data_IF_950127854641
#
_entry.id   IF_950127854641
#
_cell.length_a   1.000
_cell.length_b   1.000
_cell.length_c   1.000
_cell.angle_alpha   90.00
_cell.angle_beta   90.00
_cell.angle_gamma   90.00
#
_symmetry.space_group_name_H-M   'P 1'
#
loop_
_entity.id
_entity.type
_entity.pdbx_description
1 polymer ?
#
# COMPACT_ATOMS: atom_id res chain seq x y z
N UNK A 1 -23.73 13.19 -2.71
CA UNK A 1 -22.97 11.67 -2.18
C UNK A 1 -22.19 10.90 -3.20
N UNK A 2 -20.63 11.53 -2.95
CA UNK A 2 -19.35 11.18 -3.93
C UNK A 2 -19.55 9.46 -4.07
N UNK A 3 -20.15 8.79 -4.67
CA UNK A 3 -20.07 6.97 -5.62
C UNK A 3 -18.75 7.46 -5.80
N UNK A 4 -18.07 6.64 -4.80
CA UNK A 4 -16.29 6.45 -5.16
C UNK A 4 -16.49 5.31 -6.72
N UNK A 5 -16.72 5.96 -7.88
CA UNK A 5 -16.53 5.00 -8.95
C UNK A 5 -15.13 5.03 -9.28
N UNK A 6 -15.63 3.68 -10.21
CA UNK A 6 -14.13 2.60 -10.51
C UNK A 6 -12.94 3.62 -10.93
N UNK A 7 -13.28 5.51 -11.52
CA UNK A 7 -12.31 5.89 -11.98
C UNK A 7 -11.73 6.78 -10.86
N UNK A 8 -12.58 7.16 -9.74
CA UNK A 8 -11.98 7.97 -8.82
C UNK A 8 -11.27 6.46 -8.03
N UNK A 9 -11.44 5.47 -7.70
CA UNK A 9 -10.50 4.25 -7.02
C UNK A 9 -9.23 4.39 -7.55
N UNK A 10 -8.98 4.34 -8.67
CA UNK A 10 -7.96 4.47 -9.60
C UNK A 10 -7.01 5.57 -9.30
N UNK A 11 -7.87 6.88 -9.60
CA UNK A 11 -7.29 8.11 -9.43
C UNK A 11 -6.62 8.19 -7.69
N UNK A 12 -7.36 7.68 -6.75
CA UNK A 12 -6.77 7.50 -5.49
C UNK A 12 -5.43 6.89 -4.89
N UNK A 13 -5.57 5.61 -5.60
CA UNK A 13 -4.70 4.68 -5.88
C UNK A 13 -3.40 5.32 -6.18
N UNK A 14 -3.67 5.59 -7.77
CA UNK A 14 -2.65 6.45 -8.11
C UNK A 14 -1.78 7.75 -7.26
N UNK A 15 -2.46 8.43 -6.83
CA UNK A 15 -2.17 8.96 -5.52
C UNK A 15 -1.50 9.39 -5.08
N UNK A 16 -2.45 8.14 -4.20
CA UNK A 16 -1.27 7.46 -3.15
C UNK A 16 0.24 6.69 -3.39
N UNK A 17 0.13 6.21 -4.54
CA UNK A 17 1.32 5.45 -4.82
C UNK A 17 2.35 7.24 -5.53
N UNK A 18 1.77 8.06 -5.88
CA UNK A 18 2.65 9.53 -5.81
C UNK A 18 3.02 10.02 -4.87
N UNK A 19 2.26 10.27 -3.81
CA UNK A 19 2.78 10.38 -2.68
C UNK A 19 3.97 9.58 -1.66
N UNK A 20 3.33 8.06 -1.53
CA UNK A 20 4.80 7.25 -1.06
C UNK A 20 6.24 7.62 -2.44
N UNK A 21 6.08 7.91 -3.56
CA UNK A 21 7.38 8.27 -4.10
C UNK A 21 7.84 9.59 -4.41
N UNK A 22 7.05 10.67 -3.69
CA UNK A 22 7.61 11.93 -2.83
C UNK A 22 9.00 12.18 -2.34
N UNK A 23 9.86 12.86 -2.31
CA UNK A 23 10.90 12.96 -2.11
C UNK A 23 10.75 12.79 -0.37
N UNK A 24 10.11 13.84 0.18
CA UNK A 24 10.20 13.79 1.56
C UNK A 24 9.31 12.95 2.23
N UNK A 25 8.31 12.00 1.80
CA UNK A 25 7.48 10.99 2.33
C UNK A 25 8.44 9.69 2.00
N UNK A 26 9.64 9.44 0.99
CA UNK A 26 10.14 8.72 0.51
C UNK A 26 11.37 8.94 1.76
N UNK A 27 12.21 9.74 1.76
CA UNK A 27 12.76 9.96 3.23
C UNK A 27 12.85 9.59 4.13
N UNK A 28 11.11 9.72 4.87
CA UNK A 28 10.58 9.22 6.04
C UNK A 28 10.55 7.64 5.76
N UNK A 29 9.73 7.31 4.99
CA UNK A 29 10.13 5.47 5.28
C UNK A 29 11.05 5.20 5.05
N UNK A 30 12.06 5.77 4.49
CA UNK A 30 13.84 5.06 4.51
C UNK A 30 14.28 5.32 6.20
N UNK A 31 13.96 6.30 6.32
CA UNK A 31 14.65 6.76 8.11
C UNK A 31 14.03 5.80 8.96
N UNK A 32 12.53 5.48 8.75
CA UNK A 32 11.71 4.57 9.37
C UNK A 32 12.60 2.64 9.47
N UNK A 33 12.83 2.76 8.27
CA UNK A 33 13.20 1.18 7.44
C UNK A 33 14.64 1.53 8.51
N UNK A 34 15.82 2.60 8.19
CA UNK A 34 17.06 1.84 8.82
C UNK A 34 17.29 2.30 10.60
N UNK A 35 16.23 2.81 11.35
CA UNK A 35 16.12 2.74 12.82
C UNK A 35 15.55 1.87 13.19
N UNK A 36 15.02 0.96 12.11
CA UNK A 36 15.00 -0.97 12.58
C UNK A 36 15.82 -1.59 12.90
N UNK A 37 17.01 -0.93 12.24
CA UNK A 37 18.54 -2.10 12.02
C UNK A 37 18.56 -3.59 12.19
N UNK A 38 17.55 -4.02 10.86
CA UNK A 38 17.38 -5.09 10.22
C UNK A 38 16.59 -6.07 10.38
N UNK A 39 15.36 -5.46 11.86
CA UNK A 39 14.15 -6.04 12.66
C UNK A 39 13.15 -5.53 11.81
N UNK A 40 12.62 -6.74 11.15
CA UNK A 40 11.48 -6.76 10.42
C UNK A 40 9.91 -6.49 11.08
N UNK A 41 9.86 -6.46 12.68
CA UNK A 41 9.06 -6.07 13.41
C UNK A 41 9.12 -4.63 13.68
N UNK A 42 10.08 -4.67 13.96
CA UNK A 42 10.49 -2.62 14.59
C UNK A 42 10.45 -1.78 13.19
N UNK A 43 10.80 -2.40 12.15
CA UNK A 43 10.64 -1.89 10.76
C UNK A 43 9.48 -1.28 10.33
N UNK A 44 7.91 -2.53 10.36
CA UNK A 44 7.00 -2.76 9.83
C UNK A 44 5.98 -1.83 11.41
N UNK A 45 6.51 -1.72 12.64
CA UNK A 45 6.03 -0.75 13.53
C UNK A 45 6.30 0.85 13.46
N UNK A 46 7.49 1.31 12.49
CA UNK A 46 8.10 2.53 12.54
C UNK A 46 7.97 2.98 11.06
N UNK A 47 7.63 1.41 10.08
CA UNK A 47 6.78 2.24 8.57
C UNK A 47 5.44 2.21 8.05
N UNK A 48 5.06 1.68 9.13
CA UNK A 48 3.49 1.31 9.02
C UNK A 48 2.79 2.79 9.20
N UNK A 49 2.82 3.74 10.74
CA UNK A 49 2.31 4.65 10.73
C UNK A 49 3.01 5.69 10.23
N UNK A 50 4.06 5.96 9.50
CA UNK A 50 4.52 6.56 8.52
C UNK A 50 3.47 6.71 7.27
N UNK A 51 3.40 5.43 6.58
CA UNK A 51 2.64 4.89 5.63
C UNK A 51 1.29 5.42 5.40
N UNK A 52 0.80 5.01 7.13
CA UNK A 52 -0.75 5.58 7.75
C UNK A 52 -1.07 6.85 6.89
N UNK A 53 0.17 7.49 8.11
CA UNK A 53 -0.14 8.96 7.43
C UNK A 53 -0.32 9.56 6.17
N UNK A 54 1.00 8.92 5.26
CA UNK A 54 0.68 9.56 3.71
C UNK A 54 -0.63 9.16 3.55
N UNK A 55 -0.96 7.62 3.18
CA UNK A 55 -2.42 7.68 2.80
C UNK A 55 -3.11 8.40 3.21
N UNK A 56 -3.80 8.64 4.47
CA UNK A 56 -4.48 9.43 5.32
C UNK A 56 -4.68 10.68 4.49
N UNK A 57 -3.37 11.63 4.29
CA UNK A 57 -3.14 13.19 3.73
C UNK A 57 -3.63 13.28 2.25
N UNK A 58 -3.68 11.89 1.82
CA UNK A 58 -3.85 11.99 0.20
C UNK A 58 -5.10 11.97 0.47
N UNK A 59 -6.13 10.28 1.24
CA UNK A 59 -7.35 10.34 1.02
C UNK A 59 -8.54 11.15 1.41
N UNK A 60 -7.96 12.01 2.43
CA UNK A 60 -8.56 13.05 2.79
C UNK A 60 -9.25 14.44 1.62
N UNK A 61 -8.21 14.51 0.80
CA UNK A 61 -8.13 15.15 -0.16
C UNK A 61 -9.72 14.97 -0.95
N UNK A 62 -9.60 13.57 -1.25
CA UNK A 62 -11.37 12.85 -1.69
C UNK A 62 -12.47 13.03 -1.00
N UNK A 63 -12.48 12.88 0.17
CA UNK A 63 -13.47 13.00 1.27
C UNK A 63 -13.53 11.83 1.95
N UNK A 64 -12.38 11.01 2.07
CA UNK A 64 -12.43 10.29 3.31
C UNK A 64 -11.65 10.99 4.57
N UNK A 65 -12.11 10.45 5.78
CA UNK A 65 -11.52 10.93 7.18
C UNK A 65 -10.46 11.13 6.81
N UNK A 66 -9.26 11.83 7.63
CA UNK A 66 -8.19 11.72 7.90
C UNK A 66 -7.82 11.13 9.54
N UNK A 67 -8.03 9.11 9.20
CA UNK A 67 -8.02 8.55 10.10
C UNK A 67 -7.90 7.18 9.81
N UNK A 68 -8.10 6.38 11.18
CA UNK A 68 -7.65 4.87 10.72
C UNK A 68 -8.94 3.83 10.25
N UNK A 69 -10.23 5.12 10.25
CA UNK A 69 -11.26 4.80 9.56
C UNK A 69 -11.65 4.71 8.19
N UNK A 70 -10.90 6.25 7.99
CA UNK A 70 -10.89 6.28 6.38
C UNK A 70 -10.03 5.36 5.59
N UNK A 71 -8.81 5.08 6.40
CA UNK A 71 -7.87 3.88 5.43
C UNK A 71 -8.57 2.83 5.37
N UNK A 72 -9.54 2.24 6.47
CA UNK A 72 -10.30 0.86 6.03
C UNK A 72 -11.47 1.13 4.86
N UNK A 73 -11.67 2.30 5.03
CA UNK A 73 -12.54 2.46 4.09
C UNK A 73 -12.72 2.66 2.69
N UNK A 74 -11.13 3.46 2.60
CA UNK A 74 -10.26 3.11 1.07
C UNK A 74 -9.92 2.10 1.17
N UNK A 75 -9.00 1.11 1.98
CA UNK A 75 -8.74 -0.36 1.76
C UNK A 75 -10.03 -1.03 1.32
N UNK A 76 -11.31 -1.23 1.93
CA UNK A 76 -12.75 -1.85 1.31
C UNK A 76 -12.86 -1.25 0.17
N UNK A 77 -13.24 0.22 -0.35
CA UNK A 77 -13.56 0.16 -1.97
C UNK A 77 -12.34 -0.05 -2.64
N UNK A 78 -11.13 -0.48 -2.45
CA UNK A 78 -9.65 -0.82 -3.58
C UNK A 78 -10.20 -2.22 -3.72
N UNK A 79 -10.25 -2.78 -2.85
CA UNK A 79 -10.41 -4.41 -2.66
C UNK A 79 -11.87 -4.82 -3.25
N UNK A 80 -12.63 -4.13 -3.72
CA UNK A 80 -13.98 -4.43 -4.01
C UNK A 80 -13.54 -3.98 -5.57
N UNK A 81 -12.99 -3.73 -6.37
CA UNK A 81 -12.54 -3.12 -7.40
C UNK A 81 -11.34 -3.73 -7.84
N UNK A 82 -10.35 -4.22 -7.27
CA UNK A 82 -9.40 -5.27 -7.51
C UNK A 82 -10.01 -6.52 -8.01
N UNK A 83 -10.89 -7.16 -7.73
CA UNK A 83 -11.73 -8.26 -8.27
C UNK A 83 -12.06 -7.74 -9.55
N UNK A 84 -12.63 -6.07 -9.87
CA UNK A 84 -13.40 -6.39 -11.28
C UNK A 84 -12.09 -5.78 -12.33
N UNK A 85 -10.95 -4.66 -11.67
CA UNK A 85 -9.69 -4.52 -12.32
C UNK A 85 -8.48 -4.67 -12.19
N UNK A 86 -7.71 -5.50 -12.89
CA UNK A 86 -6.49 -5.72 -12.90
C UNK A 86 -5.35 -5.00 -12.51
N UNK A 87 -5.69 -3.64 -13.14
CA UNK A 87 -4.48 -2.26 -12.99
C UNK A 87 -5.03 -1.72 -11.63
N UNK A 88 -5.97 -1.61 -10.61
CA UNK A 88 -6.35 -1.33 -9.33
C UNK A 88 -5.38 -2.81 -8.67
N UNK A 89 -5.57 -4.08 -8.68
CA UNK A 89 -4.89 -5.26 -8.34
C UNK A 89 -3.46 -4.86 -8.39
N UNK A 90 -2.98 -4.86 -9.53
CA UNK A 90 -1.86 -4.47 -9.95
C UNK A 90 -1.05 -3.10 -8.61
N UNK A 91 -2.23 -2.19 -8.48
CA UNK A 91 -1.25 -0.94 -8.24
C UNK A 91 -1.56 -1.04 -6.46
N UNK A 92 -2.44 -1.63 -5.95
CA UNK A 92 -2.64 -1.79 -4.70
C UNK A 92 -1.76 -3.23 -4.52
N UNK A 93 -1.36 -4.09 -4.95
CA UNK A 93 0.13 -4.99 -5.07
C UNK A 93 0.86 -4.49 -4.81
N UNK A 94 1.11 -3.19 -6.13
CA UNK A 94 2.72 -2.49 -5.41
C UNK A 94 2.81 -1.62 -4.22
N UNK A 95 1.60 -1.07 -4.18
CA UNK A 95 1.67 -0.24 -2.33
C UNK A 95 2.09 -1.66 -1.72
N UNK A 96 1.23 -2.39 -1.24
CA UNK A 96 1.38 -3.36 0.07
C UNK A 96 3.33 -3.59 -0.29
N UNK A 97 3.44 -4.03 -1.49
CA UNK A 97 5.00 -4.25 -1.17
C UNK A 97 6.17 -3.47 -1.49
N UNK A 98 5.15 -1.97 -1.20
CA UNK A 98 6.06 -1.02 -0.51
C UNK A 98 6.40 -0.87 1.24
N UNK A 99 5.35 -1.56 2.04
CA UNK A 99 5.39 -2.36 3.34
C UNK A 99 5.81 -3.57 3.59
N UNK A 100 5.53 -4.16 3.03
CA UNK A 100 5.69 -5.46 3.25
C UNK A 100 7.12 -5.74 3.02
N UNK A 101 7.79 -6.43 4.24
CA UNK A 101 9.19 -7.08 3.05
C UNK A 101 8.98 -8.25 2.27
N UNK A 102 9.77 -8.06 1.16
CA UNK A 102 9.84 -8.88 0.04
C UNK A 102 9.46 -10.47 1.19
N UNK A 103 7.97 -10.92 0.70
CA UNK A 103 7.60 -12.08 1.38
C UNK A 103 8.28 -13.30 -0.10
N UNK A 104 9.18 -13.60 0.38
CA UNK A 104 9.86 -15.04 -0.31
C UNK A 104 9.13 -15.80 -0.05
N UNK A 105 7.74 -15.85 -0.74
CA UNK A 105 7.20 -17.17 -1.79
C UNK A 105 8.38 -18.30 -1.69
N UNK A 106 8.09 -19.52 -1.11
CA UNK A 106 9.15 -20.01 -0.89
C UNK A 106 8.95 -20.87 -2.63
N UNK A 107 9.74 -20.56 -3.63
CA UNK A 107 9.57 -21.25 -4.88
C UNK A 107 8.98 -22.77 -4.44
N UNK A 108 8.16 -23.12 -4.97
CA UNK A 108 7.44 -24.23 -5.29
C UNK A 108 8.79 -24.56 -6.60
N UNK A 109 9.73 -25.04 -6.20
CA UNK A 109 10.44 -25.68 -7.35
C UNK A 109 9.99 -27.00 -7.77
N UNK A 110 9.06 -26.69 -9.09
CA UNK A 110 8.67 -27.89 -9.83
C UNK A 110 10.02 -29.03 -10.16
N UNK A 111 10.19 -29.84 -9.37
CA UNK A 111 11.11 -31.12 -9.91
C UNK A 111 10.19 -31.93 -10.29
N UNK A 112 9.70 -31.81 -11.47
CA UNK A 112 9.47 -32.94 -11.92
C UNK A 112 9.92 -34.23 -12.25
N UNK A 113 9.18 -35.04 -11.93
CA UNK A 113 9.91 -36.42 -12.42
C UNK A 113 10.95 -37.03 -13.07
N UNK A 114 11.85 -37.52 -12.51
CA UNK A 114 12.77 -38.70 -12.74
C UNK A 114 12.81 -40.19 -12.26
N UNK A 115 11.64 -41.05 -12.39
CA UNK A 115 11.96 -42.55 -12.00
C UNK A 115 11.48 -43.10 -13.49
#
# INVERSE_FOLDING_TARGET
>A
MLTWDHIGSKTILTQVLAAFAEPTNAARLQEARESACGDTCKMLQLVLPVAIVIQQQVIQNYGFSNDGEGVLKFTKVVRSHEAHDPEIAAMAAKLKSTFLPPLTLPTHNGTAGNS
#
